data_IF_225685062274
#
_entry.id   IF_225685062274
#
_cell.length_a   1.000
_cell.length_b   1.000
_cell.length_c   1.000
_cell.angle_alpha   90.00
_cell.angle_beta   90.00
_cell.angle_gamma   90.00
#
_symmetry.space_group_name_H-M   'P 1'
#
loop_
_entity.id
_entity.type
_entity.pdbx_description
1 polymer ?
#
# COMPACT_ATOMS: atom_id res chain seq x y z
N UNK A 1 -16.38 32.32 23.62
CA UNK A 1 -16.73 32.39 21.98
C UNK A 1 -16.04 31.40 21.44
N UNK A 2 -14.35 30.40 22.34
CA UNK A 2 -14.06 29.66 21.82
C UNK A 2 -14.23 28.39 21.47
N UNK A 3 -15.23 28.21 22.68
CA UNK A 3 -15.98 26.71 22.44
C UNK A 3 -16.66 26.18 21.33
N UNK A 4 -17.42 27.24 20.67
CA UNK A 4 -18.45 27.17 19.80
C UNK A 4 -17.75 26.89 18.44
N UNK A 5 -16.76 27.46 18.22
CA UNK A 5 -16.54 27.38 17.26
C UNK A 5 -15.51 26.27 17.17
N UNK A 6 -14.79 25.99 17.99
CA UNK A 6 -13.92 24.41 18.17
C UNK A 6 -15.38 22.82 17.96
N UNK A 7 -16.61 22.92 18.44
CA UNK A 7 -17.62 22.58 18.12
C UNK A 7 -17.99 22.37 16.48
N UNK A 8 -18.39 23.41 15.60
CA UNK A 8 -18.11 23.69 14.24
C UNK A 8 -17.30 23.04 13.28
N UNK A 9 -16.14 23.17 13.66
CA UNK A 9 -15.00 22.84 13.02
C UNK A 9 -15.31 21.10 13.34
N UNK A 10 -15.43 20.79 14.05
CA UNK A 10 -15.85 19.21 14.54
C UNK A 10 -16.56 18.58 13.78
N UNK A 11 -17.92 19.33 14.25
CA UNK A 11 -19.03 19.06 13.10
C UNK A 11 -18.84 19.24 11.26
N UNK A 12 -17.90 20.07 10.69
CA UNK A 12 -17.35 19.90 9.82
C UNK A 12 -16.71 19.05 9.15
N UNK A 13 -16.12 18.69 10.11
CA UNK A 13 -14.67 17.58 9.89
C UNK A 13 -15.16 16.20 9.59
N UNK A 14 -16.25 16.02 10.77
CA UNK A 14 -17.10 14.77 10.18
C UNK A 14 -18.03 14.57 9.21
N UNK A 15 -18.69 15.84 8.93
CA UNK A 15 -19.67 15.87 7.62
C UNK A 15 -18.39 15.83 6.43
N UNK A 16 -17.49 15.98 6.37
CA UNK A 16 -15.92 16.04 5.36
C UNK A 16 -15.46 14.31 5.63
N UNK A 17 -15.66 13.50 6.68
CA UNK A 17 -14.77 12.37 6.46
C UNK A 17 -16.39 11.59 5.87
N UNK A 18 -17.27 11.38 5.97
CA UNK A 18 -18.66 10.85 5.23
C UNK A 18 -18.48 10.83 3.89
N UNK A 19 -18.42 12.64 3.19
CA UNK A 19 -18.20 12.59 1.81
C UNK A 19 -17.15 12.38 0.84
N UNK A 20 -15.82 12.03 2.01
CA UNK A 20 -15.10 11.52 1.62
C UNK A 20 -15.16 10.04 1.36
N UNK A 21 -15.18 9.49 2.54
CA UNK A 21 -15.88 7.64 1.89
C UNK A 21 -16.93 7.51 1.35
N UNK A 22 -17.81 8.27 0.93
CA UNK A 22 -18.49 7.88 -0.41
C UNK A 22 -17.76 8.30 -1.32
N UNK A 23 -17.16 9.54 -1.97
CA UNK A 23 -16.39 9.67 -3.08
C UNK A 23 -15.47 9.06 -3.44
N UNK A 24 -14.61 8.27 -2.23
CA UNK A 24 -13.92 7.23 -2.43
C UNK A 24 -14.22 6.05 -3.16
N UNK A 25 -15.70 5.68 -2.02
CA UNK A 25 -16.35 3.86 -2.98
C UNK A 25 -16.97 4.18 -3.95
N UNK A 26 -17.46 5.82 -4.52
CA UNK A 26 -18.04 5.10 -5.51
C UNK A 26 -17.30 6.00 -6.88
N UNK A 27 -16.14 6.14 -6.56
CA UNK A 27 -14.72 6.63 -7.74
C UNK A 27 -13.88 5.23 -7.76
N UNK A 28 -13.73 4.72 -6.88
CA UNK A 28 -12.59 3.42 -6.53
C UNK A 28 -12.96 1.89 -6.87
N UNK A 29 -14.40 1.90 -5.80
CA UNK A 29 -14.66 0.42 -6.09
C UNK A 29 -15.15 -0.03 -7.60
N UNK A 30 -16.17 0.36 -8.15
CA UNK A 30 -15.97 0.34 -9.69
C UNK A 30 -14.70 0.07 -10.38
N UNK A 31 -13.55 0.97 -9.81
CA UNK A 31 -12.41 1.28 -11.02
C UNK A 31 -11.52 0.49 -10.59
N UNK A 32 -11.09 -0.70 -9.72
CA UNK A 32 -10.59 -2.01 -9.50
C UNK A 32 -11.35 -3.32 -9.43
N UNK A 33 -10.86 -4.68 -9.27
CA UNK A 33 -11.55 -5.76 -9.67
C UNK A 33 -12.14 -5.78 -8.19
N UNK A 34 -13.38 -6.66 -7.98
CA UNK A 34 -14.00 -7.22 -6.84
C UNK A 34 -12.95 -7.56 -5.81
N UNK A 35 -12.64 -7.54 -4.21
CA UNK A 35 -12.05 -7.79 -4.00
C UNK A 35 -12.38 -8.82 -3.61
N UNK A 36 -11.09 -9.93 -3.12
CA UNK A 36 -11.21 -11.10 -2.70
C UNK A 36 -9.39 -11.70 -2.03
N UNK A 37 -9.39 -12.51 -1.42
CA UNK A 37 -8.79 -12.87 -1.14
C UNK A 37 -7.45 -13.35 -2.48
N UNK A 38 -8.39 -13.98 -3.36
CA UNK A 38 -7.69 -14.37 -5.06
C UNK A 38 -7.23 -13.01 -5.87
N UNK A 39 -8.04 -11.93 -5.56
CA UNK A 39 -8.18 -11.24 -6.53
C UNK A 39 -6.73 -10.06 -5.67
N UNK A 40 -6.63 -10.20 -4.40
CA UNK A 40 -5.54 -9.69 -3.56
C UNK A 40 -4.26 -9.86 -3.73
N UNK A 41 -3.98 -11.66 -3.86
CA UNK A 41 -2.57 -12.32 -3.91
C UNK A 41 -2.01 -12.19 -4.59
N UNK A 42 -2.18 -11.46 -5.83
CA UNK A 42 -1.22 -11.65 -7.08
C UNK A 42 -0.63 -9.92 -6.87
N UNK A 43 -1.24 -9.26 -6.28
CA UNK A 43 -0.12 -7.86 -5.46
C UNK A 43 0.67 -8.38 -4.44
N UNK A 44 0.07 -9.03 -3.65
CA UNK A 44 0.86 -9.39 -2.34
C UNK A 44 2.12 -10.25 -2.79
N UNK A 45 2.26 -11.52 -4.16
CA UNK A 45 3.29 -11.90 -3.98
C UNK A 45 4.11 -11.49 -5.40
N UNK A 46 3.68 -10.21 -5.53
CA UNK A 46 4.36 -9.53 -6.59
C UNK A 46 5.31 -8.52 -5.40
N UNK A 47 4.80 -8.11 -4.02
CA UNK A 47 5.88 -7.32 -3.28
C UNK A 47 6.70 -8.39 -2.36
N UNK A 48 6.37 -9.99 -2.25
CA UNK A 48 7.17 -10.49 -1.57
C UNK A 48 8.38 -11.01 -2.76
N UNK A 49 8.27 -10.76 -3.96
CA UNK A 49 8.86 -11.49 -5.31
C UNK A 49 10.05 -10.16 -4.78
N UNK A 50 9.19 -8.98 -5.75
CA UNK A 50 10.53 -7.41 -5.50
C UNK A 50 11.36 -7.69 -4.37
N UNK A 51 11.09 -7.93 -3.15
CA UNK A 51 11.64 -7.30 -1.29
C UNK A 51 12.91 -9.20 -1.95
N UNK A 52 12.51 -9.97 -1.76
CA UNK A 52 13.41 -10.98 -2.35
C UNK A 52 14.42 -10.62 -3.18
N UNK A 53 14.28 -9.98 -4.51
CA UNK A 53 15.17 -9.69 -5.51
C UNK A 53 15.86 -8.31 -4.88
N UNK A 54 15.30 -7.68 -4.17
CA UNK A 54 16.30 -6.67 -3.54
C UNK A 54 16.84 -7.36 -2.65
N UNK A 55 16.94 -7.99 -1.71
CA UNK A 55 17.61 -8.65 -0.54
C UNK A 55 18.74 -9.74 -0.91
N UNK A 56 18.44 -10.25 -1.97
CA UNK A 56 19.18 -11.55 -2.84
C UNK A 56 20.50 -10.37 -3.13
N UNK A 57 20.13 -9.34 -4.26
CA UNK A 57 20.98 -8.28 -4.91
C UNK A 57 21.99 -8.00 -3.39
N UNK A 58 21.38 -7.40 -2.52
CA UNK A 58 22.01 -6.98 -1.02
C UNK A 58 22.98 -7.64 -0.82
N UNK A 59 22.75 -9.35 -0.33
CA UNK A 59 23.37 -10.26 -0.20
C UNK A 59 24.51 -10.47 -1.09
N UNK A 60 24.07 -10.94 -2.42
CA UNK A 60 25.28 -10.84 -3.44
C UNK A 60 26.25 -9.70 -3.49
N UNK A 61 25.65 -8.20 -3.07
CA UNK A 61 26.83 -7.29 -3.33
C UNK A 61 27.92 -7.69 -1.58
N UNK A 62 27.07 -8.15 -0.97
CA UNK A 62 27.77 -8.05 0.30
C UNK A 62 28.58 -9.11 0.54
N UNK A 63 28.72 -10.08 0.07
CA UNK A 63 29.28 -11.69 -0.20
C UNK A 63 30.51 -11.32 -1.15
N UNK A 64 31.80 -12.26 -0.92
CA UNK A 64 32.75 -11.91 -1.26
C UNK A 64 33.37 -11.07 -2.16
N UNK A 65 33.68 -9.81 -1.01
CA UNK A 65 34.80 -8.48 -1.62
C UNK A 65 35.79 -8.76 -0.38
N UNK A 66 36.69 -9.03 -0.75
CA UNK A 66 38.05 -8.87 -0.06
C UNK A 66 38.60 -7.56 -0.29
N UNK A 67 37.68 -6.73 1.15
CA UNK A 67 37.73 -5.02 1.56
C UNK A 67 37.30 -4.06 -0.12
N UNK A 68 36.80 -4.61 -0.86
CA UNK A 68 36.20 -3.96 -2.63
C UNK A 68 34.50 -3.44 -1.74
N UNK A 69 34.05 -1.52 -1.98
CA UNK A 69 32.88 -2.00 -2.02
C UNK A 69 32.12 -2.04 -3.42
N UNK A 70 30.68 -1.68 -3.62
CA UNK A 70 29.83 -2.00 -4.69
C UNK A 70 30.05 -1.10 -5.71
N UNK A 71 30.26 -1.14 -6.80
CA UNK A 71 30.21 -0.13 -7.98
C UNK A 71 29.40 0.84 -7.79
N UNK A 72 29.64 1.77 -8.25
CA UNK A 72 28.00 2.69 -8.63
C UNK A 72 27.13 1.87 -9.50
N UNK A 73 27.60 1.04 -10.58
CA UNK A 73 26.28 0.65 -11.36
C UNK A 73 25.47 -0.39 -10.75
N UNK A 74 26.38 -0.98 -9.98
CA UNK A 74 26.02 -2.37 -8.59
C UNK A 74 24.85 -1.48 -7.72
N UNK A 75 25.23 -0.43 -7.25
CA UNK A 75 24.60 0.43 -6.41
C UNK A 75 23.43 0.94 -7.06
N UNK A 76 22.99 1.79 -8.24
CA UNK A 76 22.49 1.77 -9.13
C UNK A 76 21.46 0.72 -9.24
N UNK A 77 21.47 -0.59 -9.43
CA UNK A 77 20.96 -1.42 -9.50
C UNK A 77 20.35 -2.11 -8.32
N UNK A 78 21.19 -1.74 -7.15
CA UNK A 78 20.34 -2.22 -5.84
C UNK A 78 19.43 -1.11 -5.82
N UNK A 79 19.09 0.03 -5.75
CA UNK A 79 18.39 1.38 -5.94
C UNK A 79 17.45 1.14 -6.67
N UNK A 80 17.81 1.05 -7.86
CA UNK A 80 16.26 0.37 -9.11
C UNK A 80 14.88 -0.63 -8.28
N UNK A 81 16.21 -1.84 -7.74
CA UNK A 81 15.56 -2.86 -7.19
C UNK A 81 14.82 -2.36 -5.80
N UNK A 82 15.29 -1.80 -5.20
CA UNK A 82 14.94 -1.25 -3.77
C UNK A 82 13.58 0.03 -4.18
N UNK A 83 13.81 0.71 -5.03
CA UNK A 83 12.14 2.07 -5.86
C UNK A 83 11.03 0.43 -6.15
N UNK A 84 11.39 -0.25 -6.87
CA UNK A 84 10.40 -1.38 -7.37
C UNK A 84 9.45 -1.67 -6.12
N UNK A 85 10.22 -2.40 -5.24
CA UNK A 85 9.51 -2.85 -3.99
C UNK A 85 9.20 -1.84 -2.89
N UNK A 86 9.67 -0.86 -3.41
CA UNK A 86 8.66 0.42 -2.12
C UNK A 86 7.31 0.86 -3.28
N UNK A 87 7.86 0.79 -4.68
CA UNK A 87 6.63 1.35 -5.00
C UNK A 87 5.05 0.35 -4.74
N UNK A 88 5.45 -0.94 -5.16
CA UNK A 88 4.75 -1.98 -4.84
C UNK A 88 4.36 -2.14 -3.50
N UNK A 89 5.24 -1.93 -2.41
CA UNK A 89 4.51 -2.38 -0.85
C UNK A 89 3.68 -0.73 -0.95
N UNK A 90 4.02 -0.19 -1.37
CA UNK A 90 3.19 1.27 -1.06
C UNK A 90 1.65 1.55 -1.54
N UNK A 91 1.84 0.36 -2.94
CA UNK A 91 0.69 -0.20 -3.23
C UNK A 91 -0.30 -0.61 -2.37
N UNK A 92 0.20 -1.71 -1.85
CA UNK A 92 -0.56 -2.67 -1.23
C UNK A 92 -0.84 -2.05 0.26
N UNK A 93 -0.05 -1.30 1.01
CA UNK A 93 -0.90 -0.48 2.13
C UNK A 93 -1.40 0.56 1.75
N UNK A 94 -1.93 0.97 0.41
CA UNK A 94 -3.02 1.79 0.00
C UNK A 94 -4.45 0.93 -0.08
N UNK A 95 -3.83 0.46 -0.85
CA UNK A 95 -5.23 -1.07 -0.88
C UNK A 95 -5.45 -1.32 0.53
N UNK A 96 -4.67 -1.46 1.63
CA UNK A 96 -5.50 -2.00 2.82
C UNK A 96 -6.03 -0.84 3.49
N UNK A 97 -5.31 0.37 3.24
CA UNK A 97 -6.11 1.57 3.89
C UNK A 97 -7.48 1.80 3.24
N UNK A 98 -8.16 1.60 2.00
CA UNK A 98 -9.01 1.93 1.38
C UNK A 98 -9.85 0.96 1.70
N UNK A 99 -9.51 -0.75 2.47
CA UNK A 99 -10.25 -1.87 2.89
C UNK A 99 -10.88 -1.05 4.28
N UNK A 100 -9.89 -0.78 5.02
CA UNK A 100 -9.96 -0.45 6.43
C UNK A 100 -10.93 1.15 6.51
N UNK A 101 -10.59 1.64 5.54
CA UNK A 101 -11.55 2.71 5.28
C UNK A 101 -13.05 2.76 4.75
N UNK A 102 -13.12 1.43 4.18
CA UNK A 102 -14.74 1.37 3.27
C UNK A 102 -14.95 1.84 2.01
N UNK A 103 -13.69 2.11 1.61
CA UNK A 103 -13.49 2.79 0.21
C UNK A 103 -13.93 1.38 -1.03
N UNK A 104 -14.09 0.48 -0.76
CA UNK A 104 -13.82 -0.84 -1.71
C UNK A 104 -14.98 -1.81 -0.86
N UNK A 105 -15.73 -2.55 -2.04
CA UNK A 105 -16.57 -3.33 -1.22
C UNK A 105 -15.86 -4.67 -0.99
N UNK A 106 -16.18 -5.01 0.28
CA UNK A 106 -15.82 -6.54 0.63
C UNK A 106 -16.69 -7.42 0.23
N UNK A 107 -15.95 -8.52 -0.26
CA UNK A 107 -17.31 -9.89 -0.73
C UNK A 107 -18.07 -9.94 0.77
N UNK A 108 -19.25 -9.87 1.18
CA UNK A 108 -20.29 -10.24 2.36
C UNK A 108 -19.82 -12.15 2.47
N UNK A 109 -18.83 -12.12 3.57
CA UNK A 109 -18.60 -13.48 3.83
C UNK A 109 -20.07 -14.09 4.28
N UNK A 110 -20.33 -14.89 3.65
CA UNK A 110 -21.12 -15.67 4.43
C UNK A 110 -21.44 -16.08 5.81
N UNK A 111 -22.52 -15.31 6.45
CA UNK A 111 -22.49 -15.36 8.35
C UNK A 111 -22.66 -17.12 7.97
N UNK A 112 -21.66 -17.34 8.74
CA UNK A 112 -22.23 -18.80 8.90
C UNK A 112 -23.32 -19.20 10.43
N UNK A 113 -24.62 -19.51 9.41
CA UNK A 113 -25.44 -19.69 10.35
C UNK A 113 -25.41 -21.02 10.96
#
# INVERSE_FOLDING_TARGET
MTQDAGRSKSRFMMAMEHVLREVNHEVISPAIPDMSVDTALPLIINVAKLRADYLKYAFKLSADRKDNHPTAEELAKLKHLRESYQEMLAAARELEHCIDRGYIDLPVGDKKS
#
